data_IF_818702685033
#
_entry.id   IF_818702685033
#
_cell.length_a   1.000
_cell.length_b   1.000
_cell.length_c   1.000
_cell.angle_alpha   90.00
_cell.angle_beta   90.00
_cell.angle_gamma   90.00
#
_symmetry.space_group_name_H-M   'P 1'
#
loop_
_entity.id
_entity.type
_entity.pdbx_description
1 polymer ?
#
# COMPACT_ATOMS: atom_id res chain seq x y z
N UNK A 1 7.70 -26.67 -42.00
CA UNK A 1 7.64 -27.49 -40.35
C UNK A 1 7.09 -26.13 -39.83
N UNK A 2 6.00 -26.04 -38.70
CA UNK A 2 5.19 -25.12 -38.57
C UNK A 2 6.02 -25.23 -36.90
N UNK A 3 6.80 -24.15 -36.74
CA UNK A 3 7.50 -24.32 -35.69
C UNK A 3 6.30 -23.67 -34.43
N UNK A 4 5.89 -25.15 -33.19
CA UNK A 4 5.39 -24.86 -32.21
C UNK A 4 6.02 -23.82 -31.08
N UNK A 5 5.23 -22.95 -31.03
CA UNK A 5 4.94 -21.71 -30.09
C UNK A 5 5.09 -22.46 -28.74
N UNK A 6 6.91 -22.13 -28.25
CA UNK A 6 6.51 -22.88 -27.13
C UNK A 6 5.79 -22.26 -26.05
N UNK A 7 4.53 -23.05 -25.13
CA UNK A 7 3.53 -22.37 -24.13
C UNK A 7 4.48 -21.54 -23.30
N UNK A 8 4.17 -20.09 -22.65
CA UNK A 8 4.60 -19.60 -21.81
C UNK A 8 5.03 -21.21 -20.31
N UNK A 9 5.93 -21.31 -19.85
CA UNK A 9 6.39 -22.01 -18.45
C UNK A 9 5.67 -21.98 -17.80
N UNK A 10 4.48 -20.67 -17.44
CA UNK A 10 3.85 -20.18 -16.22
C UNK A 10 3.69 -20.92 -15.53
N UNK A 11 2.62 -22.03 -15.62
CA UNK A 11 2.41 -23.18 -14.18
C UNK A 11 3.32 -23.92 -13.79
N UNK A 12 3.76 -23.44 -12.43
CA UNK A 12 4.72 -24.17 -11.60
C UNK A 12 3.66 -25.60 -11.50
N UNK A 13 3.88 -26.70 -11.30
CA UNK A 13 3.38 -28.10 -11.28
C UNK A 13 2.41 -27.39 -9.52
N UNK A 14 3.16 -26.67 -8.85
CA UNK A 14 2.72 -26.26 -7.63
C UNK A 14 1.32 -25.47 -7.41
N UNK A 15 1.05 -25.17 -8.50
CA UNK A 15 -0.26 -24.18 -8.59
C UNK A 15 -1.45 -24.89 -9.24
N UNK A 16 -0.77 -26.08 -9.90
CA UNK A 16 -1.80 -27.45 -9.89
C UNK A 16 -2.41 -27.95 -8.89
N UNK A 17 -2.02 -28.38 -7.95
CA UNK A 17 -2.30 -28.68 -6.49
C UNK A 17 -3.57 -28.17 -6.25
N UNK A 18 -4.25 -29.22 -5.99
CA UNK A 18 -5.90 -28.57 -4.63
C UNK A 18 -5.53 -27.93 -3.79
N UNK A 19 -6.41 -26.97 -3.94
CA UNK A 19 -5.96 -25.99 -2.70
C UNK A 19 -5.41 -26.44 -1.18
N UNK A 20 -6.48 -27.41 -0.72
CA UNK A 20 -6.05 -28.45 0.43
C UNK A 20 -4.37 -28.50 0.46
N UNK A 21 -4.05 -29.49 -0.56
CA UNK A 21 -2.69 -29.65 -0.75
C UNK A 21 -2.15 -28.57 -0.80
N UNK A 22 -2.14 -27.35 -1.43
CA UNK A 22 -1.24 -26.35 -1.30
C UNK A 22 -0.93 -25.74 -0.08
N UNK A 23 -2.34 -25.83 0.57
CA UNK A 23 -2.48 -25.07 1.94
C UNK A 23 -1.62 -26.22 2.82
N UNK A 24 -1.47 -27.38 2.89
CA UNK A 24 -0.60 -28.17 3.39
C UNK A 24 0.76 -27.62 3.37
N UNK A 25 1.03 -27.72 1.53
CA UNK A 25 2.38 -27.42 1.74
C UNK A 25 2.78 -26.16 2.38
N UNK A 26 2.15 -25.00 2.15
CA UNK A 26 2.28 -23.81 3.15
C UNK A 26 2.54 -23.71 4.03
N UNK A 27 2.21 -24.63 5.05
CA UNK A 27 2.09 -25.12 6.32
C UNK A 27 3.58 -26.04 6.75
N UNK A 28 4.08 -27.03 5.72
CA UNK A 28 5.40 -27.75 5.61
C UNK A 28 6.63 -26.86 5.32
N UNK A 29 6.35 -25.65 4.23
CA UNK A 29 7.05 -24.51 4.06
C UNK A 29 7.71 -23.95 5.70
N UNK A 30 6.46 -23.35 6.18
CA UNK A 30 6.98 -22.74 7.54
C UNK A 30 7.55 -23.24 8.64
N UNK A 31 7.28 -24.83 8.86
CA UNK A 31 8.37 -25.80 9.74
C UNK A 31 10.03 -25.34 9.33
N UNK A 32 10.30 -24.75 10.07
CA UNK A 32 12.00 -25.15 10.39
C UNK A 32 12.57 -26.35 10.21
N UNK A 33 12.05 -27.34 10.84
CA UNK A 33 12.25 -28.69 10.52
C UNK A 33 12.17 -29.13 9.15
N UNK A 34 11.37 -29.10 8.67
CA UNK A 34 11.10 -29.89 6.87
C UNK A 34 11.92 -29.54 5.78
N UNK A 35 11.98 -29.87 5.04
CA UNK A 35 13.39 -29.65 4.18
C UNK A 35 12.42 -30.15 2.70
N UNK A 36 12.56 -29.75 1.95
CA UNK A 36 12.04 -29.31 0.57
C UNK A 36 12.06 -30.78 -0.42
N UNK A 37 12.73 -31.70 0.21
CA UNK A 37 12.85 -33.69 -0.12
C UNK A 37 11.42 -34.12 1.03
N UNK A 38 11.36 -33.57 1.99
CA UNK A 38 10.36 -34.14 2.86
C UNK A 38 9.04 -33.72 1.76
N UNK A 39 8.68 -32.32 1.60
CA UNK A 39 7.51 -31.88 1.11
C UNK A 39 7.36 -32.51 -0.03
N UNK A 40 8.15 -32.64 -0.97
CA UNK A 40 8.53 -33.55 -1.99
C UNK A 40 7.60 -35.03 -2.18
N UNK A 41 8.20 -35.99 -1.06
CA UNK A 41 8.18 -37.09 -0.60
C UNK A 41 6.74 -37.16 -0.21
N UNK A 42 6.35 -36.44 0.32
CA UNK A 42 4.64 -35.92 0.78
C UNK A 42 4.24 -35.83 -0.08
N UNK A 43 3.92 -35.23 -1.26
CA UNK A 43 3.16 -34.92 -2.70
C UNK A 43 3.44 -36.14 -3.25
N UNK A 44 4.05 -36.68 -3.47
CA UNK A 44 4.27 -38.10 -4.29
C UNK A 44 3.48 -39.31 -3.99
N UNK A 45 3.48 -39.17 -2.22
CA UNK A 45 2.96 -40.44 -1.11
C UNK A 45 1.43 -40.22 -1.33
N UNK A 46 1.19 -38.32 -0.89
CA UNK A 46 -0.26 -38.34 -0.81
C UNK A 46 -1.17 -38.13 -1.74
N UNK A 47 -0.28 -37.50 -2.96
CA UNK A 47 -1.30 -36.64 -3.61
C UNK A 47 -0.72 -37.28 -4.89
N UNK A 48 0.07 -38.18 -5.21
CA UNK A 48 0.35 -38.94 -6.43
C UNK A 48 1.00 -37.73 -7.31
N UNK A 49 2.06 -36.39 -7.01
CA UNK A 49 2.04 -35.61 -7.81
C UNK A 49 3.49 -35.16 -7.98
N UNK A 50 4.22 -35.95 -9.08
CA UNK A 50 5.67 -35.89 -9.20
C UNK A 50 6.25 -34.30 -9.44
N UNK A 51 6.39 -33.99 -8.05
CA UNK A 51 7.08 -32.74 -8.32
C UNK A 51 8.78 -32.47 -7.84
N UNK A 52 9.11 -31.15 -8.10
CA UNK A 52 10.75 -31.26 -8.84
C UNK A 52 10.68 -30.54 -7.28
N UNK A 53 12.22 -30.76 -7.18
CA UNK A 53 12.99 -30.15 -5.44
C UNK A 53 13.21 -28.35 -6.33
N UNK A 54 13.35 -27.97 -7.43
CA UNK A 54 13.50 -26.77 -7.97
C UNK A 54 12.04 -26.30 -8.26
N UNK A 55 11.09 -27.02 -8.74
CA UNK A 55 9.59 -26.41 -8.42
C UNK A 55 9.16 -25.60 -7.04
N UNK A 56 9.09 -26.37 -5.96
CA UNK A 56 8.97 -26.37 -4.53
C UNK A 56 9.52 -25.24 -4.12
N UNK A 57 11.01 -25.10 -4.49
CA UNK A 57 12.09 -24.09 -3.80
C UNK A 57 11.66 -22.65 -4.27
N UNK A 58 11.30 -22.78 -6.15
CA UNK A 58 11.33 -21.70 -6.86
C UNK A 58 9.69 -21.05 -5.86
N UNK A 59 8.78 -22.02 -5.81
CA UNK A 59 7.66 -21.77 -4.89
C UNK A 59 7.75 -20.66 -4.08
N UNK A 60 8.66 -21.62 -2.75
CA UNK A 60 8.76 -20.92 -1.70
C UNK A 60 9.12 -19.49 -1.44
N UNK A 61 10.05 -19.62 -2.66
CA UNK A 61 11.18 -18.03 -2.61
C UNK A 61 9.86 -16.73 -3.19
N UNK A 62 9.08 -17.07 -4.31
CA UNK A 62 8.05 -16.01 -4.12
C UNK A 62 6.91 -16.18 -3.67
N UNK A 63 6.77 -17.01 -2.51
CA UNK A 63 5.83 -16.87 -1.18
C UNK A 63 6.48 -15.85 -0.49
N UNK A 64 7.75 -16.00 0.36
CA UNK A 64 8.51 -15.14 1.15
C UNK A 64 8.67 -14.20 0.31
N UNK A 65 9.02 -13.52 -0.91
CA UNK A 65 9.34 -12.15 -1.72
C UNK A 65 7.61 -11.36 -1.44
N UNK A 66 6.43 -12.32 -1.55
CA UNK A 66 5.30 -11.97 -1.90
C UNK A 66 5.05 -11.18 -0.20
N UNK A 67 5.19 -12.47 0.93
CA UNK A 67 5.06 -12.15 2.56
C UNK A 67 5.87 -10.96 2.47
N UNK A 68 7.17 -10.63 2.60
CA UNK A 68 8.27 -9.24 2.43
C UNK A 68 7.77 -8.49 2.42
N UNK A 69 7.40 -8.39 1.00
CA UNK A 69 6.81 -7.31 0.40
C UNK A 69 5.77 -6.46 1.48
N UNK A 70 5.07 -7.50 1.04
CA UNK A 70 3.90 -6.65 1.87
C UNK A 70 4.13 -6.20 3.77
N UNK A 71 5.18 -7.29 4.72
CA UNK A 71 5.60 -6.66 5.89
C UNK A 71 6.06 -5.56 5.32
N UNK A 72 7.28 -5.14 4.26
CA UNK A 72 8.12 -4.00 4.55
C UNK A 72 7.26 -2.61 4.18
N UNK A 73 5.91 -2.76 3.29
CA UNK A 73 5.14 -1.79 3.46
C UNK A 73 3.91 -1.70 4.11
N UNK A 74 3.74 -2.33 5.30
CA UNK A 74 2.98 -2.36 6.91
C UNK A 74 3.82 -1.79 7.44
N UNK A 75 5.21 -2.04 7.92
CA UNK A 75 6.32 -1.27 8.11
C UNK A 75 6.64 0.35 8.35
N UNK A 76 6.59 -0.10 6.48
CA UNK A 76 6.46 1.59 5.64
C UNK A 76 5.00 2.36 6.24
N UNK A 77 4.34 1.67 6.46
CA UNK A 77 3.11 2.50 6.77
C UNK A 77 2.91 2.58 8.58
N UNK A 78 3.12 1.99 9.23
CA UNK A 78 3.24 1.99 10.45
C UNK A 78 4.62 3.20 10.66
N UNK A 79 5.79 3.16 10.20
CA UNK A 79 6.37 4.37 10.22
C UNK A 79 5.79 5.82 10.10
N UNK A 80 4.91 5.76 9.04
CA UNK A 80 4.07 6.76 8.47
C UNK A 80 3.11 7.19 9.33
N UNK A 81 2.32 6.27 9.99
CA UNK A 81 1.40 6.75 11.21
C UNK A 81 1.86 7.08 12.56
N UNK A 82 3.29 6.87 13.10
CA UNK A 82 4.10 7.08 14.40
C UNK A 82 4.53 8.45 13.87
N UNK A 83 5.04 8.92 12.45
CA UNK A 83 5.72 10.16 11.97
C UNK A 83 4.21 11.53 12.55
N UNK A 84 3.33 10.71 11.74
CA UNK A 84 2.04 11.45 11.36
C UNK A 84 1.46 11.56 12.96
N UNK A 85 1.46 10.59 13.53
CA UNK A 85 0.91 10.92 15.63
C UNK A 85 1.46 11.91 16.49
N UNK A 86 2.93 11.86 16.05
CA UNK A 86 3.49 13.12 17.01
C UNK A 86 3.46 14.20 16.72
N UNK A 87 2.34 14.54 15.60
CA UNK A 87 2.20 16.41 15.22
C UNK A 87 0.52 16.33 15.26
N UNK A 88 0.20 16.74 15.74
CA UNK A 88 -1.59 17.76 16.36
C UNK A 88 -2.86 17.05 15.79
N UNK A 89 -3.43 17.24 16.50
CA UNK A 89 -5.11 17.16 16.12
C UNK A 89 -6.12 16.93 15.16
N UNK A 90 -5.30 16.52 13.71
CA UNK A 90 -5.85 15.98 12.88
C UNK A 90 -4.79 15.00 11.96
N UNK A 91 -5.17 13.89 11.85
CA UNK A 91 -5.09 12.66 11.48
C UNK A 91 -5.58 11.11 11.85
N UNK A 92 -6.28 11.06 13.06
CA UNK A 92 -6.91 10.05 13.04
C UNK A 92 -7.66 9.01 12.74
N UNK A 93 -8.66 10.15 11.14
CA UNK A 93 -8.77 9.43 10.09
C UNK A 93 -8.01 8.58 9.24
N UNK A 94 -7.06 9.60 8.79
CA UNK A 94 -5.99 9.11 7.61
C UNK A 94 -4.88 8.08 8.23
N UNK A 95 -4.85 7.93 9.82
CA UNK A 95 -4.65 6.76 10.62
C UNK A 95 -5.26 5.55 10.43
N UNK A 96 -6.75 5.91 10.52
CA UNK A 96 -7.76 4.97 10.21
C UNK A 96 -7.67 4.39 8.94
N UNK A 97 -7.56 5.08 8.15
CA UNK A 97 -7.77 4.77 6.35
C UNK A 97 -6.17 3.75 5.99
N UNK A 98 -5.31 4.82 6.17
CA UNK A 98 -3.70 3.64 6.00
C UNK A 98 -4.32 2.74 6.82
N UNK A 99 -4.23 2.23 8.25
CA UNK A 99 -4.85 0.76 8.54
C UNK A 99 -5.79 0.03 8.12
N UNK A 100 -6.55 0.49 7.46
CA UNK A 100 -7.76 -0.13 6.78
C UNK A 100 -6.94 -0.60 5.36
N UNK A 101 -6.12 0.36 4.85
CA UNK A 101 -5.57 -0.33 3.11
C UNK A 101 -4.60 -1.10 3.38
N UNK A 102 -4.02 -1.40 4.79
CA UNK A 102 -2.98 -2.24 5.22
C UNK A 102 -3.60 -3.61 4.91
N UNK A 103 -4.35 -3.38 6.04
CA UNK A 103 -5.06 -4.85 6.40
C UNK A 103 -5.74 -5.48 4.60
N UNK A 104 -6.30 -4.41 4.35
CA UNK A 104 -6.94 -5.30 2.95
C UNK A 104 -5.82 -5.68 2.01
N UNK A 105 -4.73 -4.86 1.92
CA UNK A 105 -3.66 -5.44 1.39
C UNK A 105 -2.90 -6.53 1.83
N UNK A 106 -3.26 -6.83 2.94
CA UNK A 106 -2.31 -8.25 3.53
C UNK A 106 -3.52 -8.98 3.11
N UNK A 107 -5.17 -8.80 3.52
CA UNK A 107 -6.12 -9.78 2.64
C UNK A 107 -6.34 -9.71 1.45
N UNK A 108 -5.52 -9.26 0.84
CA UNK A 108 -5.28 -9.21 -0.77
C UNK A 108 -4.24 -10.21 -0.99
N UNK A 109 -3.43 -9.92 -0.65
CA UNK A 109 -1.64 -10.70 -0.33
C UNK A 109 -1.78 -12.12 -0.31
N UNK A 110 -2.48 -12.09 0.28
CA UNK A 110 -3.09 -13.86 1.43
C UNK A 110 -4.03 -14.46 0.62
N UNK A 111 -4.89 -14.02 -0.18
CA UNK A 111 -6.06 -14.43 -0.95
C UNK A 111 -5.45 -14.39 -2.51
N UNK A 112 -4.71 -15.29 -2.59
CA UNK A 112 -3.72 -15.42 -3.94
C UNK A 112 -4.59 -16.12 -5.22
N UNK A 113 -5.43 -17.19 -4.36
CA UNK A 113 -6.53 -18.03 -5.63
C UNK A 113 -7.23 -17.16 -5.97
N UNK A 114 -8.00 -16.22 -5.52
CA UNK A 114 -9.25 -14.90 -5.43
C UNK A 114 -9.08 -14.24 -6.04
N UNK A 115 -7.82 -13.74 -6.20
CA UNK A 115 -7.21 -12.20 -6.66
C UNK A 115 -6.86 -12.73 -8.37
N UNK A 116 -6.09 -14.16 -8.52
CA UNK A 116 -5.88 -14.76 -9.43
C UNK A 116 -6.80 -15.24 -10.35
N UNK A 117 -7.71 -15.32 -9.92
CA UNK A 117 -9.78 -15.85 -10.61
C UNK A 117 -10.12 -14.62 -11.11
N UNK A 118 -10.27 -13.60 -10.55
CA UNK A 118 -10.93 -12.43 -10.49
C UNK A 118 -10.79 -11.75 -12.01
N UNK A 119 -11.69 -11.94 -12.44
CA UNK A 119 -12.04 -11.51 -14.12
C UNK A 119 -11.44 -10.35 -14.96
N UNK A 120 -10.47 -9.76 -15.12
CA UNK A 120 -9.69 -8.42 -15.71
C UNK A 120 -10.77 -7.39 -15.51
N UNK A 121 -11.95 -7.38 -15.77
CA UNK A 121 -13.01 -6.44 -15.88
C UNK A 121 -13.06 -5.89 -14.72
N UNK A 122 -13.21 -6.59 -13.26
CA UNK A 122 -13.54 -6.49 -11.99
C UNK A 122 -12.23 -5.76 -11.46
N UNK A 123 -11.13 -6.39 -11.84
CA UNK A 123 -9.78 -6.11 -11.24
C UNK A 123 -10.28 -4.53 -11.82
N UNK A 124 -9.90 -3.98 -13.45
CA UNK A 124 -9.92 -2.69 -14.27
C UNK A 124 -11.08 -1.78 -13.20
N UNK A 125 -12.14 -2.51 -12.86
CA UNK A 125 -13.18 -1.46 -12.37
C UNK A 125 -12.88 -1.23 -10.61
N UNK A 126 -12.24 -2.14 -9.96
CA UNK A 126 -11.46 -1.89 -8.89
C UNK A 126 -10.38 -0.93 -8.77
N UNK A 127 -9.09 -1.02 -10.12
CA UNK A 127 -8.39 0.01 -10.24
C UNK A 127 -8.59 1.14 -10.62
N UNK A 128 -9.89 1.55 -11.20
CA UNK A 128 -10.86 2.94 -11.40
C UNK A 128 -11.13 3.43 -10.20
N UNK A 129 -11.90 2.60 -9.54
CA UNK A 129 -12.18 3.10 -8.10
C UNK A 129 -11.53 3.60 -6.98
N UNK A 130 -9.93 3.05 -7.25
CA UNK A 130 -9.25 3.46 -6.32
C UNK A 130 -8.59 4.34 -6.98
N UNK A 131 -8.49 5.08 -8.29
CA UNK A 131 -8.18 6.10 -9.04
C UNK A 131 -8.90 6.99 -8.43
N UNK A 132 -10.13 6.83 -8.33
CA UNK A 132 -11.07 7.78 -8.62
C UNK A 132 -11.37 8.63 -6.97
N UNK A 133 -10.96 7.66 -6.15
CA UNK A 133 -10.58 8.12 -4.54
C UNK A 133 -9.86 8.68 -4.57
N UNK A 134 -8.38 8.10 -5.07
CA UNK A 134 -6.88 8.84 -5.03
C UNK A 134 -7.08 9.96 -5.69
N UNK A 135 -7.78 10.97 -6.81
CA UNK A 135 -7.91 11.83 -7.44
C UNK A 135 -9.10 12.88 -6.66
N UNK A 136 -10.03 12.50 -6.04
CA UNK A 136 -11.27 12.60 -5.22
C UNK A 136 -10.14 13.12 -3.75
N UNK A 137 -9.33 12.81 -3.34
CA UNK A 137 -8.49 13.40 -2.07
C UNK A 137 -7.21 14.30 -2.59
N UNK A 138 -6.85 14.12 -3.54
CA UNK A 138 -6.08 15.19 -4.41
C UNK A 138 -7.01 16.69 -4.77
N UNK A 139 -8.25 16.42 -5.33
CA UNK A 139 -8.90 17.11 -5.35
C UNK A 139 -9.08 18.26 -3.73
N UNK A 140 -9.46 17.16 -3.09
CA UNK A 140 -10.06 17.74 -1.95
C UNK A 140 -8.64 18.39 -1.01
N UNK A 141 -7.64 18.00 -0.85
CA UNK A 141 -6.32 18.60 -0.58
C UNK A 141 -6.20 20.73 -1.27
N UNK A 142 -5.78 19.88 -2.69
CA UNK A 142 -5.95 21.32 -3.27
C UNK A 142 -7.04 22.64 -3.26
N UNK A 143 -8.08 22.09 -2.91
CA UNK A 143 -9.28 22.91 -2.44
C UNK A 143 -9.30 23.57 -1.49
N UNK A 144 -8.72 22.99 0.01
CA UNK A 144 -8.44 23.00 1.03
C UNK A 144 -7.24 24.27 1.23
N UNK A 145 -6.33 23.62 0.77
CA UNK A 145 -4.96 24.71 0.26
C UNK A 145 -5.57 26.29 0.14
N UNK A 146 -6.30 26.05 -1.48
CA UNK A 146 -6.79 27.36 -1.84
C UNK A 146 -7.98 28.24 -1.02
N UNK A 147 -8.36 27.68 -0.28
CA UNK A 147 -9.86 28.21 1.00
C UNK A 147 -8.67 28.55 1.90
N UNK A 148 -7.56 27.90 2.76
CA UNK A 148 -7.10 28.23 3.63
C UNK A 148 -6.17 29.55 3.12
N UNK A 149 -5.12 29.48 1.88
CA UNK A 149 -4.96 31.18 1.12
C UNK A 149 -5.74 32.01 1.18
N UNK A 150 -7.16 32.08 0.80
CA UNK A 150 -8.18 33.35 0.80
C UNK A 150 -8.20 33.17 2.15
N UNK A 151 -8.37 32.62 3.02
CA UNK A 151 -8.48 32.91 4.66
C UNK A 151 -7.40 33.38 4.90
N UNK A 152 -6.15 33.37 4.96
CA UNK A 152 -5.18 33.81 4.91
C UNK A 152 -5.17 35.21 4.43
N UNK A 153 -4.98 35.46 3.07
CA UNK A 153 -5.44 36.91 2.46
C UNK A 153 -6.00 37.72 2.79
N UNK A 154 -7.69 37.05 3.23
CA UNK A 154 -8.83 38.27 4.08
C UNK A 154 -8.69 38.46 5.44
N UNK A 155 -7.48 37.59 6.13
CA UNK A 155 -7.11 37.83 7.66
C UNK A 155 -6.41 38.66 7.66
N UNK A 156 -5.20 38.92 6.61
CA UNK A 156 -3.86 39.74 6.30
C UNK A 156 -4.56 41.21 6.49
N UNK A 157 -5.40 41.48 5.15
CA UNK A 157 -5.98 42.72 4.76
C UNK A 157 -6.94 43.48 5.87
N UNK A 158 -7.43 42.51 6.81
CA UNK A 158 -8.30 42.81 7.78
C UNK A 158 -7.21 43.62 8.91
N UNK A 159 -6.42 42.94 9.51
CA UNK A 159 -5.39 43.15 10.40
C UNK A 159 -4.55 44.40 9.89
N UNK A 160 -4.13 44.60 8.58
CA UNK A 160 -3.47 45.24 8.28
C UNK A 160 -4.13 46.95 7.90
N UNK A 161 -5.54 46.57 7.51
CA UNK A 161 -6.60 48.04 7.89
C UNK A 161 -6.61 48.35 9.23
N UNK A 162 -6.65 47.51 10.00
CA UNK A 162 -6.59 47.78 11.64
C UNK A 162 -4.94 48.33 12.03
N UNK A 163 -4.81 48.11 11.63
CA UNK A 163 -2.69 47.86 11.83
C UNK A 163 -2.55 49.52 11.09
N UNK A 164 -2.96 49.84 10.53
CA UNK A 164 -2.74 51.26 9.80
C UNK A 164 -2.45 52.76 10.85
N UNK A 165 -3.63 52.33 12.01
CA UNK A 165 -3.58 53.37 13.57
C UNK A 165 -2.02 53.19 14.10
N UNK A 166 -1.43 52.15 13.71
CA UNK A 166 -0.01 51.92 14.25
C UNK A 166 0.85 51.76 13.62
N UNK A 167 1.93 52.67 13.23
CA UNK A 167 2.61 52.49 11.94
C UNK A 167 4.18 51.65 12.30
N UNK A 168 4.33 51.92 13.80
CA UNK A 168 5.42 51.32 14.48
C UNK A 168 5.38 49.74 14.42
N UNK A 169 4.09 49.33 14.33
CA UNK A 169 3.87 47.64 14.25
C UNK A 169 3.59 46.84 13.42
N UNK A 170 3.33 47.72 12.07
CA UNK A 170 2.83 47.43 10.50
C UNK A 170 4.05 46.69 10.25
N UNK A 171 5.22 46.48 10.11
CA UNK A 171 6.28 46.36 9.50
C UNK A 171 6.52 45.01 9.69
N UNK A 172 6.48 44.97 11.36
CA UNK A 172 7.18 43.62 12.14
C UNK A 172 6.07 42.74 11.80
N UNK A 173 4.66 43.12 11.84
CA UNK A 173 3.56 42.33 11.73
C UNK A 173 3.95 41.69 10.45
N UNK A 174 4.03 42.74 9.66
CA UNK A 174 3.90 42.10 7.90
C UNK A 174 4.92 41.25 7.57
N UNK A 175 6.34 41.42 8.03
CA UNK A 175 7.53 40.48 7.94
C UNK A 175 7.13 39.04 8.79
N UNK A 176 6.53 39.07 9.98
CA UNK A 176 6.47 38.06 10.55
C UNK A 176 5.33 36.99 10.07
N UNK A 177 4.18 37.68 9.44
CA UNK A 177 3.74 37.53 8.50
C UNK A 177 3.48 36.27 7.62
N UNK A 178 4.89 37.46 6.85
CA UNK A 178 5.35 36.21 5.64
C UNK A 178 6.01 35.24 5.96
N UNK A 179 6.85 35.34 6.96
CA UNK A 179 7.59 34.14 7.54
C UNK A 179 6.56 32.90 7.71
N UNK A 180 5.61 33.23 8.30
CA UNK A 180 4.28 32.32 8.75
C UNK A 180 3.58 31.53 7.57
N UNK A 181 3.38 32.77 6.37
CA UNK A 181 3.15 32.09 5.39
C UNK A 181 4.08 31.06 4.44
N UNK A 182 5.21 31.49 4.44
CA UNK A 182 6.48 30.80 3.99
C UNK A 182 6.38 29.16 4.55
N UNK A 183 6.48 29.23 5.77
CA UNK A 183 6.84 28.06 6.55
C UNK A 183 5.25 26.90 6.48
N UNK A 184 4.06 27.65 5.93
CA UNK A 184 3.12 26.42 5.77
C UNK A 184 2.92 26.24 4.41
N UNK A 185 3.52 26.99 3.28
CA UNK A 185 4.08 26.30 2.21
C UNK A 185 5.13 25.20 1.91
N UNK A 186 6.03 25.16 2.70
CA UNK A 186 7.02 24.27 2.97
C UNK A 186 6.73 22.52 3.64
N UNK A 187 5.35 22.93 4.46
CA UNK A 187 4.72 21.48 5.08
C UNK A 187 3.41 20.99 4.56
#
# INVERSE_FOLDING_TARGET
>A
MTEKARKPRSDSKMYQLPRDALDQVNDMLLNENMKYSDIQHWLETKHGMKISLSSISNYAVKIYQAAQRVSDDLERTKFFIDYIGDKSEIDASKATTALLKSGLLQKIATAEDEFNEMPVEKAGRLLVELNKAEIARERLELDYKKKMQLAFEAFESKIMDEIKKYPEIKEKFATAFKELKEKMQEN
#
